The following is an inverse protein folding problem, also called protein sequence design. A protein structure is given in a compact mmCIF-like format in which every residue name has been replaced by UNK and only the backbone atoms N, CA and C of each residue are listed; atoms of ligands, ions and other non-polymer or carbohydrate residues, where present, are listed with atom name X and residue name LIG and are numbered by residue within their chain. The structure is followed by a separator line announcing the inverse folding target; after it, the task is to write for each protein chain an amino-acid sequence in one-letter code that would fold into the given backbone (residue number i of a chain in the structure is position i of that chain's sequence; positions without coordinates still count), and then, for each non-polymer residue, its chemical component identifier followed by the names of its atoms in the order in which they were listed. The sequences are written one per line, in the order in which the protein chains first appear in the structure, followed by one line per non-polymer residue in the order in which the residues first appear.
data_IF_359706204445
#
_entry.id   IF_359706204445
#
_cell.length_a   1.000
_cell.length_b   1.000
_cell.length_c   1.000
_cell.angle_alpha   90.00
_cell.angle_beta   90.00
_cell.angle_gamma   90.00
#
_symmetry.space_group_name_H-M   'P 1'
#
loop_
_entity.id
_entity.type
_entity.pdbx_description
1 polymer ?
#
# COMPACT_ATOMS: atom_id res chain seq x y z
N UNK A 1 12.67 11.66 -5.57
CA UNK A 1 12.94 10.88 -6.98
C UNK A 1 13.78 10.77 -7.94
N UNK A 2 15.01 10.66 -8.30
CA UNK A 2 14.61 10.92 -9.87
C UNK A 2 13.88 9.73 -10.59
N UNK A 3 13.35 10.73 -11.88
CA UNK A 3 13.23 10.01 -13.26
C UNK A 3 13.82 11.11 -14.16
N UNK A 4 14.49 9.95 -15.31
CA UNK A 4 14.74 10.55 -16.09
C UNK A 4 13.99 9.99 -17.46
N UNK A 5 13.28 11.36 -18.09
CA UNK A 5 12.39 12.19 -18.89
C UNK A 5 12.65 11.95 -20.87
N UNK A 6 14.48 10.82 -20.81
CA UNK A 6 15.17 11.32 -21.75
C UNK A 6 14.99 9.78 -22.82
N UNK A 7 14.62 9.97 -24.14
CA UNK A 7 14.26 9.08 -25.32
C UNK A 7 15.68 7.92 -25.15
N UNK A 8 16.91 8.85 -24.99
CA UNK A 8 18.24 8.21 -25.12
C UNK A 8 18.69 7.01 -23.70
N UNK A 9 17.51 7.60 -22.83
CA UNK A 9 17.82 5.90 -21.54
C UNK A 9 17.29 5.10 -21.97
N UNK A 10 15.99 4.77 -22.91
CA UNK A 10 15.38 3.24 -22.76
C UNK A 10 16.30 2.24 -23.68
N UNK A 11 16.65 1.44 -22.70
CA UNK A 11 17.50 0.52 -22.55
C UNK A 11 16.95 -0.60 -23.89
N UNK A 12 17.27 -1.68 -24.18
CA UNK A 12 16.85 -2.44 -25.31
C UNK A 12 15.96 -3.12 -24.99
N UNK A 13 14.91 -3.71 -24.61
CA UNK A 13 13.89 -4.09 -23.65
C UNK A 13 12.97 -3.06 -22.55
N UNK A 14 13.40 -1.78 -22.41
CA UNK A 14 12.66 -1.50 -21.49
C UNK A 14 12.78 -1.88 -20.32
N UNK A 15 12.06 -0.97 -19.16
CA UNK A 15 11.80 -1.23 -17.57
C UNK A 15 10.53 -1.81 -17.72
N UNK A 16 10.27 -3.47 -16.82
CA UNK A 16 8.93 -3.80 -17.27
C UNK A 16 9.15 -4.23 -15.35
N UNK A 17 9.71 -4.06 -14.31
CA UNK A 17 10.33 -3.98 -12.99
C UNK A 17 8.85 -3.79 -12.26
N UNK A 18 8.20 -2.80 -12.88
CA UNK A 18 7.16 -2.16 -11.81
C UNK A 18 5.81 -2.93 -11.59
N UNK A 19 5.88 -3.59 -12.44
CA UNK A 19 4.84 -4.51 -12.24
C UNK A 19 5.18 -6.19 -11.19
N UNK A 20 6.14 -6.32 -10.84
CA UNK A 20 6.63 -8.16 -10.45
C UNK A 20 6.25 -8.00 -9.28
N UNK A 21 6.54 -7.02 -8.74
CA UNK A 21 6.07 -6.85 -7.11
C UNK A 21 4.69 -6.61 -6.98
N UNK A 22 4.03 -6.38 -7.56
CA UNK A 22 2.40 -6.00 -7.31
C UNK A 22 1.68 -6.92 -7.56
N UNK A 23 0.46 -7.19 -6.76
CA UNK A 23 -0.52 -8.05 -6.66
C UNK A 23 -1.79 -7.94 -7.83
N UNK A 24 -2.42 -9.01 -8.24
CA UNK A 24 -3.42 -8.44 -9.38
C UNK A 24 -4.31 -7.84 -8.61
N UNK A 25 -4.12 -6.55 -8.09
CA UNK A 25 -5.04 -5.92 -7.16
C UNK A 25 -6.70 -5.61 -7.60
N UNK A 26 -6.67 -5.31 -9.20
CA UNK A 26 -7.64 -5.36 -9.51
C UNK A 26 -8.64 -6.38 -10.12
N UNK A 27 -7.93 -7.70 -10.26
CA UNK A 27 -8.73 -8.48 -10.29
C UNK A 27 -9.42 -9.14 -8.58
N UNK A 28 -8.97 -9.02 -7.74
CA UNK A 28 -9.69 -9.18 -6.11
C UNK A 28 -10.92 -7.92 -5.33
N UNK A 29 -10.44 -6.50 -6.35
CA UNK A 29 -10.84 -5.46 -5.82
C UNK A 29 -12.08 -5.75 -5.94
N UNK A 30 -13.14 -6.27 -6.49
CA UNK A 30 -14.71 -5.87 -6.71
C UNK A 30 -14.64 -4.82 -7.33
N UNK A 31 -13.73 -4.61 -8.16
CA UNK A 31 -13.91 -3.66 -9.38
C UNK A 31 -14.50 -1.89 -8.49
N UNK A 32 -13.93 -1.64 -7.53
CA UNK A 32 -13.46 -0.38 -6.40
C UNK A 32 -12.36 0.09 -7.21
N UNK A 33 -11.60 -0.87 -6.96
CA UNK A 33 -9.65 -0.23 -7.80
C UNK A 33 -9.41 -0.73 -9.09
N UNK A 34 -9.12 -0.11 -10.01
CA UNK A 34 -8.85 -0.41 -11.27
C UNK A 34 -7.58 0.04 -11.82
N UNK A 35 -6.76 -0.73 -12.25
CA UNK A 35 -5.82 -0.38 -13.03
C UNK A 35 -5.46 0.54 -13.68
N UNK A 36 -4.26 1.46 -14.11
CA UNK A 36 -4.02 2.07 -15.12
C UNK A 36 -2.92 2.60 -14.69
N UNK A 37 -2.09 3.53 -15.73
CA UNK A 37 -0.71 3.96 -15.15
C UNK A 37 -0.81 5.20 -13.85
N UNK A 38 -1.60 5.50 -13.77
CA UNK A 38 -1.96 6.42 -12.92
C UNK A 38 -1.38 5.41 -11.25
N UNK A 39 -2.04 4.67 -10.94
CA UNK A 39 -1.66 3.65 -9.83
C UNK A 39 -0.34 3.86 -9.70
N UNK A 40 0.61 3.91 -10.94
CA UNK A 40 2.43 3.46 -10.69
C UNK A 40 2.65 2.25 -10.91
N UNK A 41 1.40 1.11 -10.43
CA UNK A 41 1.43 -0.52 -10.54
C UNK A 41 1.18 -1.10 -11.83
N UNK A 42 1.06 -2.00 -11.75
CA UNK A 42 0.61 -3.06 -12.48
C UNK A 42 0.26 -4.32 -12.03
N UNK A 43 -0.92 -4.81 -12.36
CA UNK A 43 -1.12 -6.60 -12.00
C UNK A 43 -0.31 -7.40 -12.50
N UNK A 44 0.21 -8.36 -11.76
CA UNK A 44 1.23 -9.80 -12.59
C UNK A 44 1.58 -10.31 -11.67
N UNK A 45 1.38 -10.66 -9.93
CA UNK A 45 1.99 -11.27 -9.35
C UNK A 45 3.27 -12.01 -9.78
N UNK A 46 4.27 -11.61 -9.60
CA UNK A 46 5.43 -12.25 -10.09
C UNK A 46 6.07 -12.54 -8.78
N UNK A 47 6.83 -11.86 -7.73
CA UNK A 47 7.00 -11.58 -6.78
C UNK A 47 6.28 -11.56 -5.85
N UNK A 48 5.65 -12.79 -4.92
CA UNK A 48 5.00 -12.35 -4.00
C UNK A 48 5.84 -12.51 -2.55
N UNK A 49 5.94 -11.36 -1.45
CA UNK A 49 6.53 -11.33 -0.16
C UNK A 49 5.82 -12.91 1.02
N UNK A 50 6.80 -13.21 1.42
CA UNK A 50 6.29 -14.57 2.02
C UNK A 50 5.84 -14.10 3.74
N UNK A 51 5.98 -14.90 4.57
CA UNK A 51 5.33 -14.22 5.99
C UNK A 51 6.40 -13.96 6.54
N UNK A 52 7.42 -14.59 6.29
CA UNK A 52 8.43 -14.33 6.58
C UNK A 52 9.45 -12.44 6.23
N UNK A 53 9.06 -12.05 4.65
CA UNK A 53 8.87 -10.93 4.87
C UNK A 53 8.30 -9.68 5.34
N UNK A 54 7.25 -10.12 6.08
CA UNK A 54 6.52 -9.19 6.96
C UNK A 54 7.09 -9.25 8.14
N UNK A 55 7.13 -10.78 8.68
CA UNK A 55 7.48 -10.47 9.76
C UNK A 55 8.75 -10.19 10.81
N UNK A 56 9.71 -10.24 9.87
CA UNK A 56 11.10 -9.51 10.63
C UNK A 56 11.08 -7.97 10.64
N UNK A 57 10.03 -7.26 10.37
CA UNK A 57 10.11 -5.68 10.52
C UNK A 57 9.24 -5.69 12.32
N UNK A 58 10.26 -4.75 12.91
CA UNK A 58 9.38 -4.38 13.87
C UNK A 58 7.85 -3.46 13.22
N UNK A 59 6.77 -3.60 13.26
CA UNK A 59 5.68 -2.74 12.45
C UNK A 59 5.32 -1.57 13.56
N UNK A 60 5.71 -1.30 14.47
CA UNK A 60 5.86 0.29 15.31
C UNK A 60 7.11 0.97 15.13
N UNK A 61 8.33 0.36 15.56
CA UNK A 61 9.47 0.95 15.39
C UNK A 61 10.47 1.16 14.01
N UNK A 62 9.84 0.28 12.85
CA UNK A 62 10.97 0.19 11.83
C UNK A 62 10.04 1.17 10.56
N UNK A 63 10.88 2.08 10.56
CA UNK A 63 9.85 2.54 9.37
C UNK A 63 9.89 2.20 7.99
N UNK A 64 11.11 0.84 7.87
CA UNK A 64 11.56 0.33 6.42
C UNK A 64 9.95 -0.25 6.04
N UNK A 65 9.73 -0.81 7.05
CA UNK A 65 7.97 -1.85 6.48
C UNK A 65 7.23 -0.22 5.57
N UNK A 66 6.83 0.73 6.41
CA UNK A 66 5.67 1.03 5.94
C UNK A 66 5.76 2.40 4.84
N UNK A 67 7.47 2.10 4.62
CA UNK A 67 8.58 2.37 3.34
C UNK A 67 8.51 1.82 1.91
N UNK A 68 8.64 0.73 2.35
CA UNK A 68 8.51 -0.40 1.19
C UNK A 68 7.27 -1.33 0.82
N UNK A 69 6.16 -1.00 1.77
CA UNK A 69 5.41 -2.11 1.50
C UNK A 69 3.94 -0.74 0.95
N UNK A 70 3.15 -1.23 -0.66
CA UNK A 70 1.83 -0.11 -0.51
C UNK A 70 0.66 -1.16 -0.23
N UNK A 71 0.73 -0.59 1.30
CA UNK A 71 -0.50 -0.67 2.25
C UNK A 71 -1.87 -0.14 1.91
N UNK A 72 -2.21 0.48 1.17
CA UNK A 72 -3.20 1.19 0.73
C UNK A 72 -3.55 1.27 -1.20
N UNK A 73 -4.33 0.85 -2.02
CA UNK A 73 -5.22 0.89 -2.91
C UNK A 73 -6.24 2.34 -2.54
N UNK A 74 -6.32 3.50 -3.27
CA UNK A 74 -7.53 3.92 -3.29
C UNK A 74 -8.48 3.63 -3.81
N UNK A 75 -9.88 4.25 -4.06
CA UNK A 75 -10.96 3.56 -4.38
C UNK A 75 -11.28 4.76 -5.76
N UNK A 76 -11.11 4.26 -7.13
CA UNK A 76 -10.96 5.20 -8.32
C UNK A 76 -12.17 4.97 -9.24
N UNK A 77 -12.83 4.02 -9.05
CA UNK A 77 -14.24 3.05 -9.77
C UNK A 77 -15.14 3.16 -8.53
N UNK A 78 -16.67 3.49 -8.44
CA UNK A 78 -18.11 3.45 -7.82
C UNK A 78 -18.37 1.96 -8.69
N UNK A 79 -18.35 0.87 -8.05
CA UNK A 79 -18.62 -0.63 -8.53
C UNK A 79 -20.03 -0.75 -8.10
N UNK A 80 -20.58 -0.18 -7.39
CA UNK A 80 -21.81 -0.77 -7.07
C UNK A 80 -22.91 0.81 -6.54
N UNK A 81 -24.02 0.91 -6.56
CA UNK A 81 -24.74 2.09 -6.06
C UNK A 81 -24.90 1.65 -4.87
N UNK A 82 -25.07 3.23 -3.91
CA UNK A 82 -25.30 3.29 -2.53
C UNK A 82 -26.19 2.18 -1.81
N UNK A 83 -27.11 2.28 -1.83
CA UNK A 83 -28.33 1.33 -1.32
C UNK A 83 -27.83 0.21 -1.62
N UNK A 84 -27.29 -0.52 -2.69
CA UNK A 84 -27.14 -1.93 -2.76
C UNK A 84 -25.62 -2.30 -1.97
N UNK A 85 -24.99 -1.47 -2.00
CA UNK A 85 -23.94 -1.54 -0.54
C UNK A 85 -24.27 -1.33 0.61
N UNK A 86 -25.23 -0.70 0.69
CA UNK A 86 -25.66 -0.60 2.53
C UNK A 86 -26.12 -1.76 2.63
N UNK A 87 -27.33 -2.37 1.57
CA UNK A 87 -27.99 -3.68 1.90
C UNK A 87 -27.32 -4.78 2.29
N UNK A 88 -26.09 -5.01 1.21
CA UNK A 88 -25.10 -6.92 1.35
C UNK A 88 -24.45 -6.59 2.14
N UNK A 89 -23.73 -5.14 2.70
CA UNK A 89 -22.65 -4.93 3.56
C UNK A 89 -23.24 -5.49 4.96
N UNK A 90 -24.75 -4.67 5.54
CA UNK A 90 -25.33 -4.66 6.41
C UNK A 90 -23.95 -3.33 7.73
N UNK A 91 -24.45 -2.37 6.49
CA UNK A 91 -23.09 -1.13 6.66
C UNK A 91 -24.56 0.33 7.03
N UNK A 92 -24.19 1.43 7.11
CA UNK A 92 -24.95 2.39 7.36
C UNK A 92 -25.06 3.61 5.77
N UNK A 93 -25.57 4.36 5.57
CA UNK A 93 -25.55 5.24 4.34
C UNK A 93 -24.34 6.52 4.02
N UNK A 94 -24.00 6.82 5.33
CA UNK A 94 -22.80 7.44 5.82
C UNK A 94 -21.53 6.73 5.45
N UNK A 95 -21.66 5.46 5.96
CA UNK A 95 -20.58 4.90 5.88
C UNK A 95 -20.28 4.19 4.68
N UNK A 96 -20.91 4.31 3.26
CA UNK A 96 -20.71 4.01 1.95
C UNK A 96 -19.44 4.89 1.63
N UNK A 97 -18.24 4.71 0.60
CA UNK A 97 -17.34 4.87 0.33
C UNK A 97 -17.80 5.97 -0.95
N UNK A 98 -16.54 6.47 -1.29
CA UNK A 98 -16.80 7.88 -2.59
C UNK A 98 -15.55 7.45 -2.92
N UNK A 99 -15.29 8.01 -4.02
CA UNK A 99 -13.97 7.83 -5.20
C UNK A 99 -12.69 8.70 -3.99
N UNK A 100 -11.73 8.34 -3.59
CA UNK A 100 -10.49 8.33 -3.07
C UNK A 100 -10.70 8.21 -1.72
N UNK A 101 -11.84 7.51 -1.21
CA UNK A 101 -11.77 6.52 0.10
C UNK A 101 -11.10 5.64 -0.02
N UNK A 102 -10.45 4.60 1.00
CA UNK A 102 -9.50 3.73 0.87
C UNK A 102 -10.33 2.18 0.11
N UNK A 103 -9.62 2.04 -1.03
CA UNK A 103 -10.47 0.62 -1.86
C UNK A 103 -9.54 -0.85 -1.42
N UNK A 104 -8.59 -0.65 -1.15
CA UNK A 104 -7.94 -2.00 -0.49
C UNK A 104 -7.10 -1.45 0.48
N UNK A 105 -7.28 -2.56 1.75
CA UNK A 105 -6.37 -2.14 3.15
C UNK A 105 -5.73 -3.71 3.05
N UNK A 106 -4.15 -3.25 3.30
CA UNK A 106 -3.39 -4.03 4.04
C UNK A 106 -2.97 -4.10 5.45
N UNK A 107 -3.63 -4.66 6.54
CA UNK A 107 -3.13 -4.71 7.87
C UNK A 107 -1.88 -5.72 8.09
N UNK A 108 -0.99 -5.22 8.40
CA UNK A 108 0.48 -5.96 8.47
C UNK A 108 0.31 -5.79 10.36
N UNK A 109 -0.37 -6.15 10.73
CA UNK A 109 -0.78 -6.85 12.22
C UNK A 109 0.64 -7.94 12.45
N UNK A 110 0.80 -7.80 13.79
CA UNK A 110 1.20 -8.96 14.83
C UNK A 110 0.45 -10.23 15.00
N UNK A 111 0.97 -11.14 14.91
CA UNK A 111 0.13 -12.63 15.36
C UNK A 111 -0.44 -12.50 17.32
N UNK A 112 0.28 -11.84 17.39
CA UNK A 112 -0.17 -11.63 18.88
C UNK A 112 -1.75 -10.13 18.83
N UNK A 113 -2.01 -9.96 17.39
CA UNK A 113 -2.83 -9.12 17.70
C UNK A 113 -4.18 -9.43 17.65
N UNK A 114 -4.90 -9.42 18.67
CA UNK A 114 -6.29 -10.45 18.72
C UNK A 114 -7.39 -9.45 18.31
N UNK A 115 -7.35 -8.41 17.56
CA UNK A 115 -8.36 -7.51 17.19
C UNK A 115 -9.20 -8.54 16.10
N UNK A 116 -8.36 -9.65 15.26
CA UNK A 116 -8.13 -10.13 14.36
C UNK A 116 -8.57 -11.52 14.77
N UNK A 117 -9.70 -11.79 15.21
CA UNK A 117 -10.10 -12.87 15.69
C UNK A 117 -10.07 -14.33 15.07
N UNK A 118 -10.56 -14.31 13.68
CA UNK A 118 -10.35 -15.20 12.69
C UNK A 118 -10.04 -14.69 11.02
N UNK A 119 -9.82 -15.39 9.86
CA UNK A 119 -9.84 -14.86 8.92
C UNK A 119 -11.37 -13.90 8.48
N UNK A 120 -12.01 -14.00 8.57
CA UNK A 120 -13.33 -13.41 8.42
C UNK A 120 -14.10 -12.33 9.42
N UNK A 121 -13.82 -12.40 10.85
CA UNK A 121 -14.01 -11.68 11.99
C UNK A 121 -12.84 -10.67 12.47
N UNK A 122 -13.64 -9.64 12.87
CA UNK A 122 -12.61 -8.41 13.74
C UNK A 122 -13.74 -7.91 14.61
N UNK A 123 -13.20 -7.04 15.47
CA UNK A 123 -13.53 -5.92 16.49
C UNK A 123 -14.32 -4.70 15.59
N UNK A 124 -13.99 -5.01 14.24
CA UNK A 124 -14.29 -3.47 13.69
C UNK A 124 -15.64 -4.59 12.47
N UNK A 125 -15.99 -5.72 12.42
CA UNK A 125 -17.05 -5.98 11.83
C UNK A 125 -16.39 -7.10 10.76
N UNK A 126 -16.90 -7.78 9.93
CA UNK A 126 -16.40 -9.00 9.08
C UNK A 126 -15.64 -8.38 8.26
N UNK A 127 -14.45 -9.09 7.79
CA UNK A 127 -13.34 -8.53 6.68
C UNK A 127 -13.77 -9.26 5.46
N UNK A 128 -12.92 -9.03 4.25
CA UNK A 128 -13.01 -9.77 3.43
C UNK A 128 -12.19 -9.13 1.79
N UNK A 129 -13.02 -9.75 0.65
CA UNK A 129 -12.68 -9.07 -0.83
C UNK A 129 -14.05 -8.25 -0.90
N UNK A 130 -13.64 -7.49 -2.26
CA UNK A 130 -14.86 -7.09 -2.90
C UNK A 130 -15.55 -7.97 -3.45
N UNK A 131 -16.41 -7.91 -3.33
CA UNK A 131 -17.89 -9.12 -4.09
C UNK A 131 -18.19 -9.82 -3.24
N UNK A 132 -17.60 -9.99 -1.62
CA UNK A 132 -18.12 -10.71 -1.04
C UNK A 132 -18.70 -10.13 -0.16
N UNK A 133 -19.87 -10.28 1.07
CA UNK A 133 -20.55 -9.48 1.62
C UNK A 133 -19.65 -9.49 3.18
N UNK A 134 -19.54 -8.31 3.41
CA UNK A 134 -18.44 -7.81 4.88
C UNK A 134 -18.98 -7.03 5.51
N UNK A 135 -19.14 -6.21 6.46
CA UNK A 135 -19.10 -5.26 7.56
C UNK A 135 -18.00 -4.43 7.61
N UNK A 136 -16.58 -4.97 7.54
CA UNK A 136 -16.18 -3.64 7.86
C UNK A 136 -15.81 -2.58 7.91
N UNK A 137 -15.68 -1.66 9.13
CA UNK A 137 -15.98 -0.27 8.79
C UNK A 137 -14.32 0.77 9.72
N UNK A 138 -13.46 0.78 8.95
CA UNK A 138 -12.48 1.48 9.26
C UNK A 138 -12.65 2.38 10.46
N UNK A 139 -12.62 2.09 11.98
CA UNK A 139 -12.21 3.46 12.85
C UNK A 139 -11.75 4.53 12.58
N UNK A 140 -11.13 4.72 11.23
CA UNK A 140 -10.48 6.24 11.62
C UNK A 140 -11.00 7.25 10.47
N UNK A 141 -11.88 6.62 9.60
CA UNK A 141 -12.33 7.40 8.39
C UNK A 141 -14.27 6.92 8.75
N UNK A 142 -14.56 6.31 9.69
CA UNK A 142 -15.88 5.99 9.10
C UNK A 142 -16.52 5.25 8.15
N UNK A 143 -15.84 4.81 7.10
CA UNK A 143 -16.08 4.41 6.12
C UNK A 143 -15.72 2.74 5.82
N UNK A 144 -16.70 1.59 5.40
CA UNK A 144 -16.80 0.33 4.87
C UNK A 144 -15.45 0.82 3.80
N UNK A 145 -15.00 -0.33 3.97
CA UNK A 145 -13.59 -0.81 3.15
C UNK A 145 -13.48 -2.00 2.06
N UNK A 146 -13.73 -2.16 0.83
CA UNK A 146 -14.65 -3.00 -0.17
C UNK A 146 -13.57 -4.07 0.39
N UNK A 147 -11.90 -3.91 0.13
CA UNK A 147 -11.22 -4.92 0.47
C UNK A 147 -9.75 -4.81 1.72
N UNK A 148 -9.95 -5.64 2.69
CA UNK A 148 -9.66 -5.59 4.06
C UNK A 148 -8.80 -6.86 4.48
N UNK A 149 -7.35 -6.87 4.54
CA UNK A 149 -6.52 -8.23 4.44
C UNK A 149 -5.29 -8.11 5.31
N UNK A 150 -5.90 -8.44 6.70
CA UNK A 150 -4.58 -8.60 7.54
C UNK A 150 -4.39 -9.46 7.38
N UNK A 151 -2.87 -9.49 7.91
CA UNK A 151 -1.30 -10.36 7.91
C UNK A 151 -1.75 -11.62 8.56
N UNK A 152 -2.27 -11.34 10.04
CA UNK A 152 -2.67 -12.86 10.96
C UNK A 152 -3.98 -12.53 11.71
N UNK A 153 -4.83 -13.49 12.10
CA UNK A 153 -5.76 -13.30 12.50
C UNK A 153 -5.76 -14.53 13.55
N UNK A 154 -6.32 -14.96 14.66
CA UNK A 154 -6.61 -16.25 15.37
C UNK A 154 -5.06 -16.63 15.73
N UNK A 155 -3.93 -16.17 15.83
CA UNK A 155 -2.55 -15.80 16.01
C UNK A 155 -1.91 -16.50 14.52
N UNK A 156 -2.46 -16.37 13.32
CA UNK A 156 -2.27 -17.87 12.64
C UNK A 156 -2.08 -16.73 10.97
N UNK A 157 -1.00 -17.18 10.37
CA UNK A 157 -1.11 -16.20 8.66
C UNK A 157 -2.50 -16.60 8.01
N UNK A 158 -2.89 -15.82 7.41
CA UNK A 158 -4.16 -15.97 6.96
C UNK A 158 -4.65 -15.13 5.39
N UNK A 159 -3.19 -14.19 5.28
CA UNK A 159 -3.02 -13.42 3.91
C UNK A 159 -3.69 -13.82 2.73
N UNK A 160 -2.05 -15.23 2.82
CA UNK A 160 -2.92 -16.05 1.51
C UNK A 160 -4.25 -16.55 1.37
N UNK A 161 -5.25 -16.65 2.35
CA UNK A 161 -6.43 -16.87 1.93
C UNK A 161 -7.18 -16.64 1.25
N UNK A 162 -7.43 -15.02 1.44
CA UNK A 162 -8.06 -14.11 0.39
C UNK A 162 -7.87 -14.22 -0.89
N UNK A 163 -7.04 -15.09 -1.65
CA UNK A 163 -6.87 -14.92 -2.98
C UNK A 163 -8.22 -15.58 -3.70
N UNK A 164 -8.33 -15.11 -4.92
CA UNK A 164 -9.53 -15.60 -5.30
C UNK A 164 -10.11 -16.75 -6.07
N UNK A 165 -9.00 -17.89 -5.82
CA UNK A 165 -9.09 -19.50 -6.16
C UNK A 165 -9.24 -20.17 -4.80
N UNK A 166 -9.53 -19.44 -3.95
CA UNK A 166 -9.47 -19.58 -2.20
C UNK A 166 -7.95 -20.80 -1.82
N UNK A 167 -7.25 -21.00 -2.56
CA UNK A 167 -6.14 -21.93 -2.90
C UNK A 167 -5.00 -21.16 -2.22
N UNK A 168 -4.36 -21.44 -1.24
CA UNK A 168 -2.54 -20.32 -0.50
C UNK A 168 -2.05 -20.51 -1.40
N UNK A 169 -1.62 -21.47 -2.18
CA UNK A 169 -0.82 -21.82 -3.15
C UNK A 169 -0.50 -20.46 -4.42
N UNK A 170 -2.25 -20.21 -4.69
CA UNK A 170 -2.29 -19.66 -6.33
C UNK A 170 -2.49 -18.20 -6.14
N UNK A 171 -2.97 -18.27 -4.52
CA UNK A 171 -3.55 -16.18 -3.81
C UNK A 171 -2.92 -15.51 -4.99
N UNK A 172 -3.77 -14.60 -5.17
CA UNK A 172 -3.05 -12.96 -5.60
C UNK A 172 -3.26 -12.03 -5.38
N UNK A 173 -3.57 -12.00 -3.96
CA UNK A 173 -3.82 -11.23 -2.50
C UNK A 173 -2.60 -11.22 -1.81
N UNK A 174 -1.68 -9.95 -1.83
CA UNK A 174 -0.19 -9.69 -0.82
C UNK A 174 -0.53 -8.81 -1.04
N UNK A 175 0.63 -7.89 0.08
CA UNK A 175 0.80 -6.19 -0.04
C UNK A 175 2.40 -6.26 -0.50
N UNK A 176 2.28 -5.24 -1.77
CA UNK A 176 3.32 -5.49 -2.68
C UNK A 176 4.19 -4.32 -2.46
N UNK A 177 5.32 -4.64 -2.98
CA UNK A 177 6.70 -3.74 -2.59
C UNK A 177 6.44 -2.34 -3.35
N UNK A 178 6.84 -1.77 -2.99
CA UNK A 178 6.45 -0.13 -3.98
C UNK A 178 7.12 0.58 -4.23
N UNK A 179 8.57 -0.58 -4.60
CA UNK A 179 10.12 0.47 -4.46
C UNK A 179 10.07 0.81 -5.93
N UNK A 180 9.67 -0.34 -7.02
CA UNK A 180 9.52 -0.44 -8.62
C UNK A 180 8.42 0.50 -9.19
N UNK A 181 7.32 1.08 -8.27
CA UNK A 181 6.14 1.43 -8.71
C UNK A 181 6.24 2.85 -9.56
N UNK A 182 6.18 3.44 -11.06
CA UNK A 182 6.19 4.77 -11.43
C UNK A 182 5.36 5.26 -12.00
N UNK A 183 4.75 6.01 -11.78
CA UNK A 183 3.77 7.47 -12.51
C UNK A 183 3.90 7.66 -13.53
N UNK A 184 5.08 7.94 -14.19
CA UNK A 184 6.15 8.59 -15.21
C UNK A 184 5.61 7.85 -16.44
N UNK A 185 5.12 6.41 -16.51
CA UNK A 185 4.69 5.49 -17.45
C UNK A 185 3.88 6.52 -18.15
N UNK A 186 3.82 6.18 -19.53
CA UNK A 186 2.59 6.90 -20.24
C UNK A 186 1.40 5.67 -21.00
N UNK A 187 1.87 4.81 -20.32
CA UNK A 187 0.69 3.51 -21.14
C UNK A 187 0.91 2.48 -19.86
N UNK A 188 -0.76 1.75 -19.56
CA UNK A 188 -0.60 0.45 -18.28
C UNK A 188 0.23 -0.24 -18.64
N UNK A 189 0.57 -0.75 -19.86
CA UNK A 189 2.00 -1.72 -20.04
C UNK A 189 2.88 -1.36 -21.00
N UNK A 190 2.93 0.22 -20.65
CA UNK A 190 4.21 1.27 -21.11
C UNK A 190 5.82 0.59 -19.98
N UNK A 191 6.39 1.08 -20.42
CA UNK A 191 7.99 1.11 -19.83
C UNK A 191 7.55 2.12 -18.74
N UNK A 192 8.95 1.44 -17.44
CA UNK A 192 8.89 2.90 -16.72
C UNK A 192 10.30 3.40 -16.91
N UNK A 193 10.26 4.98 -16.42
CA UNK A 193 11.15 5.39 -16.46
C UNK A 193 11.97 5.25 -15.25
N UNK A 194 11.64 4.96 -14.53
CA UNK A 194 12.48 5.07 -12.95
C UNK A 194 13.84 3.93 -13.58
N UNK A 195 15.10 4.61 -12.67
CA UNK A 195 16.24 4.69 -12.65
C UNK A 195 16.68 3.07 -11.88
N UNK A 196 17.85 2.07 -12.84
CA UNK A 196 17.85 1.03 -11.91
C UNK A 196 19.09 1.54 -11.12
N UNK A 197 18.88 0.97 -9.63
CA UNK A 197 19.78 1.23 -9.27
C UNK A 197 20.67 -0.01 -9.30
N UNK A 198 21.94 -0.10 -9.61
CA UNK A 198 23.51 -0.96 -9.61
C UNK A 198 24.37 -0.97 -8.23
N UNK A 199 24.00 0.50 -7.86
CA UNK A 199 25.20 0.65 -6.46
C UNK A 199 24.97 2.16 -6.02
N UNK A 200 24.67 1.84 -4.75
CA UNK A 200 24.04 3.08 -3.46
C UNK A 200 25.05 2.90 -2.55
N UNK A 201 25.27 4.02 -1.89
CA UNK A 201 25.97 4.13 -1.01
C UNK A 201 25.49 3.92 0.32
N UNK A 202 24.78 2.85 0.64
CA UNK A 202 24.24 2.32 1.82
C UNK A 202 24.87 1.09 1.36
N UNK A 203 24.82 0.71 0.10
CA UNK A 203 25.86 -0.51 0.30
C UNK A 203 27.17 -1.08 0.93
N UNK A 204 27.64 0.87 0.44
CA UNK A 204 29.61 0.82 0.79
C UNK A 204 29.51 0.39 2.16
N UNK A 205 28.73 1.12 3.28
CA UNK A 205 28.24 0.83 4.78
C UNK A 205 28.48 -0.69 5.36
N UNK A 206 27.49 -1.39 4.28
CA UNK A 206 27.21 -2.74 4.26
C UNK A 206 28.45 -3.54 4.43
N UNK A 207 29.28 -2.94 2.80
CA UNK A 207 29.84 -3.55 2.60
C UNK A 207 31.57 -3.77 3.65
N UNK A 208 31.76 -2.19 3.58
CA UNK A 208 32.71 -1.89 5.04
C UNK A 208 32.19 -2.71 6.49
N UNK A 209 30.89 -2.81 6.81
CA UNK A 209 31.17 -3.01 7.97
C UNK A 209 31.26 -4.64 7.96
N UNK A 210 30.67 -5.33 6.98
CA UNK A 210 31.05 -6.90 6.78
C UNK A 210 32.77 -6.87 6.72
N UNK A 211 33.09 -5.77 6.15
CA UNK A 211 34.51 -6.35 5.94
C UNK A 211 35.62 -6.11 7.46
N UNK A 212 34.97 -5.13 8.46
CA UNK A 212 35.27 -4.75 9.50
C UNK A 212 35.32 -6.43 10.65
N UNK A 213 34.13 -6.80 10.66
CA UNK A 213 33.94 -7.68 10.84
C UNK A 213 34.72 -9.26 10.51
N UNK A 214 34.48 -9.69 9.52
CA UNK A 214 35.87 -10.45 9.16
C UNK A 214 37.59 -10.28 9.36
N UNK A 215 37.57 -9.11 9.63
CA UNK A 215 39.08 -8.64 10.25
C UNK A 215 38.62 -8.58 11.87
N UNK A 216 38.00 -9.27 12.64
CA UNK A 216 37.96 -8.65 13.76
C UNK A 216 37.63 -7.66 14.37
N UNK A 217 37.29 -6.32 13.66
CA UNK A 217 36.95 -5.26 14.01
C UNK A 217 35.41 -5.01 14.67
N UNK A 218 34.63 -5.35 15.63
CA UNK A 218 33.74 -5.24 15.63
C UNK A 218 33.08 -4.37 16.35
N UNK A 219 33.47 -3.66 17.05
CA UNK A 219 33.14 -2.23 17.04
C UNK A 219 33.13 -1.00 16.44
N UNK A 220 33.59 -1.31 15.55
CA UNK A 220 34.18 -0.39 14.47
C UNK A 220 32.83 -0.57 13.15
N UNK A 221 32.83 -2.06 12.96
CA UNK A 221 31.21 -2.36 11.90
C UNK A 221 30.42 -2.03 12.83
N UNK A 222 30.29 -2.40 14.22
CA UNK A 222 29.00 -1.65 14.88
C UNK A 222 28.74 0.03 14.70
N UNK A 223 29.72 0.83 14.92
CA UNK A 223 30.02 2.34 14.00
C UNK A 223 29.74 2.51 13.24
N UNK A 224 30.20 1.73 12.26
CA UNK A 224 29.48 1.58 10.71
C UNK A 224 27.73 1.31 10.69
N UNK A 225 27.65 0.19 10.54
CA UNK A 225 26.17 -0.10 10.58
C UNK A 225 25.24 0.99 10.89
N UNK A 226 25.96 1.49 12.25
CA UNK A 226 25.03 2.48 12.77
C UNK A 226 24.33 3.43 11.99
N UNK A 227 25.31 3.97 11.44
CA UNK A 227 25.14 5.27 10.75
C UNK A 227 23.74 4.88 9.11
N UNK A 228 23.93 3.66 9.05
CA UNK A 228 22.98 3.47 7.64
C UNK A 228 21.82 3.11 8.64
N UNK A 229 21.75 2.62 9.97
CA UNK A 229 20.54 2.29 10.70
C UNK A 229 19.92 3.27 10.97
N UNK A 230 20.60 4.20 11.85
CA UNK A 230 20.07 5.85 11.87
C UNK A 230 19.38 6.49 10.53
N UNK A 231 19.64 6.45 9.64
CA UNK A 231 19.23 7.02 8.48
C UNK A 231 17.66 6.20 8.24
N UNK A 232 17.58 4.58 8.58
CA UNK A 232 16.30 4.05 8.38
C UNK A 232 15.21 4.07 9.53
N UNK A 233 15.89 4.44 10.81
CA UNK A 233 14.90 5.04 11.55
C UNK A 233 13.86 5.68 11.51
N UNK A 234 12.31 5.89 12.22
CA UNK A 234 11.87 6.77 12.26
C UNK A 234 12.12 8.18 12.80
N UNK A 235 11.81 9.40 12.05
CA UNK A 235 12.66 10.99 12.93
C UNK A 235 11.70 11.41 13.71
N UNK A 236 12.15 12.08 14.71
CA UNK A 236 11.56 12.48 15.74
C UNK A 236 10.32 13.72 14.92
N UNK A 237 8.67 13.27 15.50
CA UNK A 237 8.03 13.79 14.42
C UNK A 237 7.62 13.87 12.96
N UNK A 238 7.83 12.69 12.91
CA UNK A 238 7.56 11.96 11.40
C UNK A 238 6.40 11.24 11.53
N UNK A 239 5.42 11.83 10.50
CA UNK A 239 3.76 11.07 10.34
C UNK A 239 4.36 9.79 9.92
N UNK A 240 4.10 8.98 10.53
CA UNK A 240 4.41 7.68 10.69
C UNK A 240 3.07 6.73 9.64
N UNK A 241 2.02 7.53 9.19
CA UNK A 241 0.72 7.12 8.32
C UNK A 241 0.96 7.77 6.85
N UNK A 242 2.33 8.79 6.84
CA UNK A 242 2.30 9.44 5.43
C UNK A 242 2.78 8.14 4.62
N UNK A 243 2.63 7.96 3.20
CA UNK A 243 2.89 7.42 2.33
C UNK A 243 3.30 8.00 0.82
N UNK A 244 4.00 7.71 0.83
CA UNK A 244 4.54 8.31 -0.75
C UNK A 244 5.60 6.54 -1.28
N UNK A 245 5.08 7.03 -2.88
CA UNK A 245 6.17 5.98 -3.49
C UNK A 245 6.27 6.63 -5.42
N UNK A 246 6.78 5.91 -6.18
CA UNK A 246 6.90 6.45 -7.10
C UNK A 246 5.55 6.74 -8.19
N UNK A 247 4.72 6.49 -7.77
CA UNK A 247 3.64 6.87 -8.70
C UNK A 247 3.23 8.43 -7.82
N UNK A 248 4.05 9.56 -7.63
CA UNK A 248 4.12 11.01 -7.78
C UNK A 248 4.65 11.31 -9.16
N UNK A 249 5.13 10.80 -9.51
CA UNK A 249 5.79 11.15 -11.16
C UNK A 249 4.78 11.32 -12.03
N UNK A 250 3.50 11.26 -11.52
CA UNK A 250 2.28 11.40 -12.46
C UNK A 250 1.62 12.61 -12.57
N UNK A 251 1.76 13.67 -11.71
CA UNK A 251 1.73 14.63 -11.61
C UNK A 251 2.84 15.68 -11.21
N UNK A 252 2.69 16.97 -12.13
CA UNK A 252 3.62 17.87 -11.39
C UNK A 252 3.38 18.45 -9.77
N UNK A 253 2.51 18.34 -9.43
CA UNK A 253 1.27 19.03 -8.55
C UNK A 253 1.74 17.56 -7.05
N UNK A 254 2.23 16.66 -7.80
CA UNK A 254 2.51 15.59 -6.81
C UNK A 254 3.88 15.34 -6.48
N UNK A 255 4.89 15.84 -7.23
CA UNK A 255 6.11 16.06 -7.46
C UNK A 255 6.63 15.30 -8.79
N UNK A 256 6.40 15.01 -9.44
CA UNK A 256 6.93 14.91 -10.88
C UNK A 256 7.47 15.79 -11.80
N UNK A 257 8.23 15.77 -12.40
CA UNK A 257 8.72 16.83 -13.15
C UNK A 257 7.31 17.76 -13.89
N UNK A 258 7.13 17.31 -14.61
CA UNK A 258 5.63 17.75 -15.70
C UNK A 258 4.71 16.57 -15.22
N UNK A 259 3.77 17.52 -15.91
CA UNK A 259 2.04 16.44 -15.77
C UNK A 259 2.35 15.20 -16.97
N UNK A 260 1.72 14.04 -16.15
CA UNK A 260 1.98 13.09 -17.16
C UNK A 260 1.05 13.19 -18.49
N UNK A 261 1.78 13.13 -19.93
CA UNK A 261 1.03 13.09 -21.18
C UNK A 261 -0.32 12.68 -21.13
N UNK A 262 -0.58 11.73 -20.27
CA UNK A 262 -1.92 10.85 -20.45
C UNK A 262 -2.90 11.65 -19.18
N UNK A 263 -2.44 12.64 -18.72
CA UNK A 263 -3.32 13.03 -17.57
C UNK A 263 -4.44 12.96 -17.49
N UNK A 264 -5.11 14.20 -18.97
CA UNK A 264 -5.87 14.34 -19.22
C UNK A 264 -6.91 13.01 -20.41
N UNK A 265 -6.54 12.01 -20.53
CA UNK A 265 -7.19 10.92 -21.08
C UNK A 265 -8.21 10.38 -20.40
N UNK A 266 -9.30 10.47 -20.72
CA UNK A 266 -10.41 9.71 -20.44
C UNK A 266 -10.28 8.30 -20.47
N UNK A 267 -9.76 7.36 -19.84
CA UNK A 267 -10.03 6.25 -20.40
C UNK A 267 -11.40 5.13 -19.02
N UNK A 268 -12.17 4.28 -20.11
CA UNK A 268 -13.35 3.87 -19.81
C UNK A 268 -13.61 2.67 -18.85
N UNK A 269 -12.62 2.64 -17.53
CA UNK A 269 -12.06 1.88 -16.71
C UNK A 269 -12.69 2.88 -15.22
N UNK A 270 -12.74 4.08 -14.96
CA UNK A 270 -12.65 4.65 -13.84
C UNK A 270 -14.13 5.09 -13.56
N UNK A 271 -14.91 5.72 -12.71
CA UNK A 271 -16.27 5.59 -13.07
C UNK A 271 -16.50 6.60 -11.81
N UNK A 272 -17.31 7.68 -11.62
CA UNK A 272 -18.04 8.57 -10.06
C UNK A 272 -19.10 7.82 -10.23
N UNK A 273 -19.68 8.20 -9.20
CA UNK A 273 -20.96 7.83 -8.57
C UNK A 273 -22.15 8.06 -9.51
N UNK A 274 -22.60 8.55 -10.66
CA UNK A 274 -22.91 9.05 -11.63
C UNK A 274 -22.85 8.05 -12.97
N UNK A 275 -21.48 7.36 -12.81
CA UNK A 275 -21.38 6.54 -13.81
C UNK A 275 -20.45 7.11 -15.10
N UNK A 276 -20.37 8.56 -14.47
CA UNK A 276 -20.02 9.33 -15.44
C UNK A 276 -18.42 8.56 -15.55
N UNK A 277 -17.07 8.53 -16.61
CA UNK A 277 -15.76 8.34 -16.81
C UNK A 277 -15.27 9.45 -16.17
N UNK A 278 -13.71 9.32 -15.38
CA UNK A 278 -12.97 10.15 -14.98
C UNK A 278 -12.19 9.90 -15.44
N UNK A 279 -11.37 10.93 -15.42
CA UNK A 279 -9.95 10.95 -16.44
C UNK A 279 -8.34 10.55 -15.63
N UNK A 280 -7.78 10.44 -16.28
CA UNK A 280 -6.40 9.77 -14.98
C UNK A 280 -6.27 10.71 -14.17
N UNK A 281 -6.33 11.98 -14.54
CA UNK A 281 -5.57 12.82 -13.08
C UNK A 281 -6.83 12.82 -11.79
N UNK A 282 -7.95 12.36 -12.27
CA UNK A 282 -8.74 12.21 -11.22
C UNK A 282 -8.61 10.65 -10.96
N UNK A 283 -8.40 9.52 -11.51
CA UNK A 283 -8.22 8.08 -11.23
C UNK A 283 -6.85 8.15 -10.09
N UNK A 284 -5.73 9.26 -10.73
CA UNK A 284 -4.91 9.61 -9.94
C UNK A 284 -5.23 9.99 -8.11
N UNK A 285 -5.71 11.03 -8.45
CA UNK A 285 -5.56 11.75 -6.99
C UNK A 285 -7.14 10.54 -6.60
N UNK A 286 -8.02 10.09 -6.60
CA UNK A 286 -8.67 8.97 -5.94
C UNK A 286 -7.67 8.06 -5.60
N UNK A 287 -7.07 7.30 -6.39
CA UNK A 287 -6.14 5.87 -6.01
C UNK A 287 -4.89 5.86 -5.12
N UNK A 288 -3.91 6.86 -5.66
CA UNK A 288 -2.80 7.64 -4.85
C UNK A 288 -3.45 8.12 -3.57
N UNK A 289 -3.38 7.27 -2.32
CA UNK A 289 -3.71 7.72 -1.08
C UNK A 289 -2.23 8.18 -0.18
N UNK A 290 -2.00 9.37 0.55
CA UNK A 290 -0.65 9.39 0.77
C UNK A 290 -0.58 9.07 2.24
N UNK A 291 -1.03 7.97 2.64
CA UNK A 291 -1.95 7.67 3.75
C UNK A 291 -1.60 5.82 3.70
N UNK A 292 -0.42 5.56 4.81
CA UNK A 292 -0.51 3.78 5.18
C UNK A 292 -1.21 3.29 5.65
N UNK A 293 -1.48 2.50 6.28
CA UNK A 293 -2.29 0.92 7.39
C UNK A 293 -1.65 1.28 8.94
N UNK A 294 -0.41 2.18 9.05
CA UNK A 294 0.31 2.42 10.43
C UNK A 294 -0.70 1.61 11.83
N UNK A 295 -1.68 2.76 11.56
CA UNK A 295 -2.79 2.47 12.88
C UNK A 295 -3.36 1.58 12.87
N UNK A 296 -4.03 1.32 11.78
CA UNK A 296 -4.61 -0.01 11.71
C UNK A 296 -4.03 -1.24 12.06
N UNK A 297 -2.52 -1.32 11.85
CA UNK A 297 -1.63 -2.28 12.13
C UNK A 297 -1.32 -2.53 13.36
N UNK A 298 -0.96 -1.44 14.24
CA UNK A 298 -0.43 -1.42 15.13
C UNK A 298 -1.37 -1.16 16.79
N UNK A 299 -2.43 -0.23 16.26
CA UNK A 299 -3.63 0.43 17.66
C UNK A 299 -2.85 1.34 17.88
N UNK A 300 -1.87 2.19 17.35
CA UNK A 300 -1.33 3.26 18.14
C UNK A 300 -1.58 4.86 17.19
N UNK A 301 -2.41 5.52 17.59
CA UNK A 301 -2.32 6.79 16.97
C UNK A 301 -1.06 7.42 17.49
N UNK A 302 -0.53 8.42 16.53
CA UNK A 302 0.61 9.13 17.03
C UNK A 302 -0.29 10.08 17.84
N UNK A 303 0.21 10.22 18.75
CA UNK A 303 -0.33 11.42 19.50
C UNK A 303 0.47 12.71 18.61
N UNK A 304 -0.05 13.06 17.77
CA UNK A 304 -0.07 14.43 17.62
C UNK A 304 -0.67 15.24 18.12
N UNK A 305 0.11 16.11 19.38
CA UNK A 305 -0.64 17.16 20.22
C UNK A 305 -1.96 17.95 19.86
N UNK A 306 -2.74 17.43 20.22
CA UNK A 306 -4.45 17.79 19.87
C UNK A 306 -5.48 17.02 19.82
N UNK A 307 -5.77 15.30 20.45
CA UNK A 307 -6.46 14.92 20.49
C UNK A 307 -7.13 14.61 21.85
N UNK A 308 -8.22 15.26 22.51
CA UNK A 308 -8.37 15.11 23.33
C UNK A 308 -9.60 14.03 23.37
N UNK A 309 -9.43 13.07 24.45
CA UNK A 309 -10.89 12.06 24.89
C UNK A 309 -11.59 11.30 24.11
N UNK A 310 -11.84 10.02 24.37
CA UNK A 310 -12.64 9.40 24.33
C UNK A 310 -12.67 7.43 24.91
N UNK A 311 -12.05 8.00 26.62
CA UNK A 311 -12.31 6.65 27.10
C UNK A 311 -13.34 6.59 28.00
N UNK A 312 -14.71 6.36 27.78
CA UNK A 312 -15.20 5.94 28.73
C UNK A 312 -15.59 5.04 29.36
N UNK A 313 -15.34 4.83 30.38
CA UNK A 313 -15.57 4.05 31.70
C UNK A 313 -15.95 2.91 31.73
N UNK A 314 -15.94 2.28 32.41
CA UNK A 314 -16.36 0.99 32.27
C UNK A 314 -16.06 0.45 34.25
N UNK A 315 -16.25 1.03 35.44
CA UNK A 315 -16.59 0.69 36.43
C UNK A 315 -17.57 1.13 36.94
N UNK A 316 -18.76 0.56 37.30
CA UNK A 316 -19.66 0.80 38.17
C UNK A 316 -20.21 -0.69 38.81
#
# INVERSE_FOLDING_TARGET
MSCQHTSSATGRFGNRTYSYFNPQFSNFSGGWTQRGQYIGGMDFQRCRPTEYAYAIFDNVNDSRMWKTFKTVYGLNNIASKADDVVATNGITADQVPTLGDQGIIFILNKKSDNRFKDATNSDYGTVGRGGIAHSFVNPETNKWVPNVFPVYAGGQYVLNTYGVSGNPAQSNVFCGINKTDDGSRTAEKGDAHRDVIMARTGETYLIKAEAQVRSGNFQDAISTINQLRARAEWKNGEDREYYTDGSMAFLKSAGGDEDNSTALSTLGKCKDANGTKINNTEAFKASFLQKNTYYLSTYRCFQSANFKLFIITGRG
#
